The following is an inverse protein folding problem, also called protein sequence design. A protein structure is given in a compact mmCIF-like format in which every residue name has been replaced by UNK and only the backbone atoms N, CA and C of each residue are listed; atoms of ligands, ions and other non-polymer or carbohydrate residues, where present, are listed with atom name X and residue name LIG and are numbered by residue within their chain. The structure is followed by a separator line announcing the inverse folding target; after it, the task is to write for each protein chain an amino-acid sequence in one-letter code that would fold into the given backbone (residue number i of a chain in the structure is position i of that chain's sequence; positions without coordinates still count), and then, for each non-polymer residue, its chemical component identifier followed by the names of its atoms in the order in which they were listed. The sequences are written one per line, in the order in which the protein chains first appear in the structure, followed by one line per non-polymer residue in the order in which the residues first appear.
data_IF_378895613678
#
_entry.id   IF_378895613678
#
_cell.length_a   1.000
_cell.length_b   1.000
_cell.length_c   1.000
_cell.angle_alpha   90.00
_cell.angle_beta   90.00
_cell.angle_gamma   90.00
#
_symmetry.space_group_name_H-M   'P 1'
#
loop_
_entity.id
_entity.type
_entity.pdbx_description
1 polymer ?
#
# COMPACT_ATOMS: atom_id res chain seq x y z
N UNK A 1 12.78 4.09 0.74
CA UNK A 1 12.37 3.58 2.33
C UNK A 1 12.74 4.48 3.24
N UNK A 2 12.00 4.56 4.58
CA UNK A 2 13.10 4.70 6.18
C UNK A 2 13.56 3.22 6.26
N UNK A 3 14.59 3.55 7.29
CA UNK A 3 15.81 2.49 8.08
C UNK A 3 14.90 2.60 9.54
N UNK A 4 14.53 1.36 9.62
CA UNK A 4 14.31 0.90 11.42
C UNK A 4 15.95 0.97 12.11
N UNK A 5 15.59 0.83 12.93
CA UNK A 5 17.16 0.87 14.36
C UNK A 5 17.23 -0.50 14.00
N UNK A 6 16.75 -1.91 13.21
CA UNK A 6 16.79 -3.32 12.77
C UNK A 6 17.74 -3.20 11.66
N UNK A 7 17.69 -2.24 10.80
CA UNK A 7 18.12 -2.17 9.44
C UNK A 7 17.28 -2.44 8.29
N UNK A 8 16.30 -2.86 8.87
CA UNK A 8 15.22 -3.38 8.06
C UNK A 8 14.58 -1.94 6.73
N UNK A 9 14.22 -1.85 5.83
CA UNK A 9 13.75 -0.72 5.25
C UNK A 9 12.26 -0.95 5.30
N UNK A 10 11.64 -0.15 5.16
CA UNK A 10 9.97 -0.01 5.23
C UNK A 10 9.13 1.65 4.58
N UNK A 11 7.73 1.32 4.19
CA UNK A 11 7.42 2.20 3.62
C UNK A 11 7.11 3.52 4.08
N UNK A 12 6.04 3.23 5.25
CA UNK A 12 5.97 4.37 5.95
C UNK A 12 6.66 4.43 7.50
N UNK A 13 6.92 6.01 7.54
CA UNK A 13 7.39 6.31 8.85
C UNK A 13 6.82 5.49 10.06
N UNK A 14 7.77 5.24 10.93
CA UNK A 14 7.64 4.31 11.81
C UNK A 14 7.12 5.28 12.78
N UNK A 15 6.67 6.05 12.73
CA UNK A 15 6.01 6.96 13.72
C UNK A 15 4.21 7.01 14.00
N UNK A 16 3.75 6.79 12.41
CA UNK A 16 2.57 6.05 12.28
C UNK A 16 2.10 4.81 12.96
N UNK A 17 1.40 5.02 13.93
CA UNK A 17 1.27 4.32 15.59
C UNK A 17 0.28 2.68 14.35
N UNK A 18 -0.31 2.83 13.45
CA UNK A 18 -0.74 1.80 12.57
C UNK A 18 0.07 0.57 12.01
N UNK A 19 -0.72 -0.72 12.43
CA UNK A 19 -0.51 -1.92 12.09
C UNK A 19 -0.66 -1.62 10.18
N UNK A 20 0.19 -2.64 9.72
CA UNK A 20 0.05 -2.25 8.03
C UNK A 20 0.30 -3.55 7.47
N UNK A 21 -0.08 -4.00 6.25
CA UNK A 21 0.41 -5.06 5.52
C UNK A 21 0.72 -4.35 4.11
N UNK A 22 1.83 -4.42 4.01
CA UNK A 22 2.64 -4.14 2.74
C UNK A 22 2.97 -5.09 1.59
N UNK A 23 2.41 -4.26 0.16
CA UNK A 23 2.87 -5.33 -0.87
C UNK A 23 3.51 -4.97 -1.73
N UNK A 24 4.47 -5.48 -1.77
CA UNK A 24 5.92 -4.34 -2.83
C UNK A 24 5.90 -4.96 -4.28
N UNK A 25 6.01 -3.80 -5.05
CA UNK A 25 5.99 -3.72 -6.40
C UNK A 25 6.97 -3.11 -7.09
N UNK A 26 6.70 -3.40 -8.90
CA UNK A 26 7.25 -2.06 -9.60
C UNK A 26 5.90 -1.66 -10.39
N UNK A 27 6.00 -0.22 -11.29
CA UNK A 27 5.13 0.51 -11.99
C UNK A 27 6.28 -0.07 -12.94
N UNK A 28 5.41 -1.22 -14.14
CA UNK A 28 6.17 -1.69 -15.53
C UNK A 28 5.65 -0.41 -16.59
N UNK A 29 6.49 0.73 -17.09
CA UNK A 29 6.21 1.34 -17.96
C UNK A 29 7.86 2.16 -18.87
N UNK A 30 7.58 2.20 -20.29
CA UNK A 30 8.75 3.40 -20.32
C UNK A 30 8.74 4.46 -20.11
N UNK A 31 7.60 5.15 -19.77
CA UNK A 31 7.44 6.52 -19.49
C UNK A 31 8.38 6.78 -17.87
N UNK A 32 8.12 7.87 -17.54
CA UNK A 32 9.15 8.90 -16.93
C UNK A 32 8.47 8.86 -15.19
N UNK A 33 8.66 8.83 -14.30
CA UNK A 33 8.08 8.65 -12.87
C UNK A 33 7.35 10.04 -12.79
N UNK A 34 7.51 11.16 -13.16
CA UNK A 34 7.61 12.49 -13.13
C UNK A 34 5.53 12.88 -14.49
N UNK A 35 5.99 11.88 -15.55
CA UNK A 35 4.45 11.39 -15.85
C UNK A 35 3.42 10.68 -15.08
N UNK A 36 4.02 9.73 -14.86
CA UNK A 36 3.09 8.52 -13.83
C UNK A 36 2.88 9.32 -12.52
N UNK A 37 3.64 10.23 -11.71
CA UNK A 37 3.14 10.87 -10.57
C UNK A 37 2.36 11.89 -10.76
N UNK A 38 2.12 12.94 -12.15
CA UNK A 38 1.16 13.39 -12.61
C UNK A 38 -0.34 12.88 -12.77
N UNK A 39 -0.19 11.66 -13.52
CA UNK A 39 -1.68 10.80 -13.82
C UNK A 39 -2.27 10.52 -12.25
N UNK A 40 -1.22 10.08 -11.53
CA UNK A 40 -1.43 9.38 -10.01
C UNK A 40 -2.25 10.77 -9.84
N UNK A 41 -1.51 11.79 -9.29
CA UNK A 41 -2.35 13.15 -8.28
C UNK A 41 -3.35 13.78 -8.84
N UNK A 42 -4.05 13.50 -10.10
CA UNK A 42 -5.27 13.46 -10.88
C UNK A 42 -6.59 12.98 -10.34
N UNK A 43 -6.04 11.68 -9.95
CA UNK A 43 -6.71 10.57 -9.85
C UNK A 43 -6.85 10.60 -7.94
N UNK A 44 -5.84 10.49 -7.06
CA UNK A 44 -5.67 10.34 -6.45
C UNK A 44 -5.13 11.07 -4.98
N UNK A 45 -5.78 11.59 -3.82
CA UNK A 45 -5.17 12.24 -3.01
C UNK A 45 -3.58 12.33 -2.56
N UNK A 46 -2.66 13.10 -2.71
CA UNK A 46 -1.55 12.87 -2.23
C UNK A 46 -1.18 13.10 -0.58
N UNK A 47 -1.03 11.69 -0.05
CA UNK A 47 -0.72 11.98 1.07
C UNK A 47 0.80 12.62 1.78
N UNK A 48 0.72 13.51 2.65
CA UNK A 48 2.14 13.95 3.02
C UNK A 48 2.84 13.23 4.27
N UNK A 49 4.14 13.06 4.29
CA UNK A 49 4.52 12.26 5.78
C UNK A 49 4.53 11.36 6.72
N UNK A 50 3.91 10.41 5.14
CA UNK A 50 3.36 8.79 5.76
C UNK A 50 4.63 7.92 4.85
N UNK A 51 4.43 8.27 4.09
CA UNK A 51 6.02 7.34 2.89
C UNK A 51 6.88 8.08 2.68
N UNK A 52 7.65 7.40 1.93
CA UNK A 52 9.23 7.80 1.69
C UNK A 52 9.30 9.18 0.91
N UNK A 53 8.44 8.85 -0.46
CA UNK A 53 8.13 9.65 -1.90
C UNK A 53 6.84 10.10 -1.77
N UNK A 54 5.98 9.17 -2.84
CA UNK A 54 5.03 10.07 -2.94
C UNK A 54 3.97 8.86 -2.46
N UNK A 55 2.95 8.73 -1.48
CA UNK A 55 1.97 8.49 -1.14
C UNK A 55 0.41 8.69 -1.49
N UNK A 56 -0.38 7.76 -1.96
CA UNK A 56 -1.58 8.22 -2.62
C UNK A 56 -2.68 7.38 -2.06
N UNK A 57 -3.84 8.17 -1.44
CA UNK A 57 -5.27 7.50 -0.70
C UNK A 57 -5.95 6.83 -1.83
N UNK A 58 -6.21 5.71 -1.82
CA UNK A 58 -6.83 4.78 -3.28
C UNK A 58 -8.38 4.65 -3.09
N UNK A 59 -8.13 4.24 -1.41
CA UNK A 59 -9.66 4.16 -1.13
C UNK A 59 -9.79 4.12 1.02
N UNK A 60 -10.84 5.00 1.45
CA UNK A 60 -10.76 4.42 2.78
C UNK A 60 -11.32 3.56 2.96
N UNK A 61 -11.21 2.62 4.39
CA UNK A 61 -12.15 1.25 4.18
C UNK A 61 -13.01 1.47 5.80
N UNK A 62 -13.58 1.01 6.15
CA UNK A 62 -14.28 0.90 7.61
C UNK A 62 -13.51 0.86 8.53
N UNK A 63 -13.50 1.25 9.91
CA UNK A 63 -13.13 1.30 10.94
C UNK A 63 -11.68 1.63 11.19
N UNK A 64 -12.00 2.65 10.11
CA UNK A 64 -10.48 3.89 10.25
C UNK A 64 -8.85 2.85 9.46
N UNK A 65 -9.43 1.80 8.38
CA UNK A 65 -8.62 1.38 7.37
C UNK A 65 -8.89 2.28 6.16
N UNK A 66 -7.41 1.77 5.63
CA UNK A 66 -7.12 2.61 4.74
C UNK A 66 -6.09 2.37 3.76
N UNK A 67 -6.50 1.84 2.06
CA UNK A 67 -5.35 1.69 0.89
C UNK A 67 -4.66 2.52 0.58
N UNK A 68 -3.25 2.66 0.57
CA UNK A 68 -2.55 3.86 0.09
C UNK A 68 -1.58 3.12 -0.74
N UNK A 69 -1.28 3.80 -1.88
CA UNK A 69 -0.65 3.30 -2.89
C UNK A 69 0.87 4.27 -2.85
N UNK A 70 1.70 3.88 -2.25
CA UNK A 70 3.74 4.63 -2.45
C UNK A 70 4.00 3.81 -3.54
N UNK A 71 4.75 5.16 -4.02
CA UNK A 71 5.40 5.25 -4.95
C UNK A 71 6.61 6.05 -5.38
N UNK A 72 8.01 5.36 -6.09
CA UNK A 72 9.47 6.43 -5.72
C UNK A 72 9.51 6.48 -7.25
N UNK A 73 10.45 7.66 -7.27
CA UNK A 73 11.12 7.84 -8.66
C UNK A 73 11.44 6.87 -8.88
N UNK A 74 12.33 6.03 -9.21
CA UNK A 74 12.84 4.57 -9.31
C UNK A 74 11.83 3.61 -10.04
N UNK A 75 10.40 3.40 -9.97
CA UNK A 75 9.25 3.15 -10.11
C UNK A 75 8.57 1.84 -9.15
N UNK A 76 9.88 2.02 -8.07
CA UNK A 76 9.40 0.41 -6.63
C UNK A 76 7.74 1.29 -6.32
N UNK A 77 7.65 0.90 -5.97
CA UNK A 77 5.97 0.79 -5.41
C UNK A 77 5.38 0.00 -4.08
N UNK A 78 4.39 0.40 -3.65
CA UNK A 78 4.32 -0.75 -2.40
C UNK A 78 2.31 -0.12 -2.52
N UNK A 79 1.46 -1.24 -2.46
CA UNK A 79 0.20 -0.74 -2.31
C UNK A 79 0.27 -1.44 -0.33
N UNK A 80 0.03 -0.28 0.69
CA UNK A 80 -0.06 -0.24 2.00
C UNK A 80 -1.58 -0.36 2.45
N UNK A 81 -2.47 -1.89 3.04
CA UNK A 81 -3.48 -1.93 3.84
C UNK A 81 -2.96 -1.58 4.89
N UNK A 82 -3.65 -0.20 5.25
CA UNK A 82 -3.64 0.40 6.78
C UNK A 82 -4.80 0.16 7.85
N UNK A 83 -4.34 0.29 8.81
CA UNK A 83 -5.44 -0.56 9.81
C UNK A 83 -5.53 -1.41 10.56
N UNK A 84 -6.65 -1.53 11.75
CA UNK A 84 -6.42 -2.64 12.92
C UNK A 84 -7.29 -3.98 11.94
N UNK A 85 -6.24 -5.18 12.06
CA UNK A 85 -6.58 -6.66 11.59
C UNK A 85 -6.90 -7.08 12.50
N UNK A 86 -7.77 -6.84 13.83
CA UNK A 86 -8.93 -7.48 14.67
C UNK A 86 -9.54 -8.78 13.94
N UNK A 87 -9.51 -9.79 14.54
CA UNK A 87 -10.43 -11.00 14.30
C UNK A 87 -12.00 -10.47 14.92
N UNK A 88 -12.46 -9.44 14.60
CA UNK A 88 -13.51 -9.17 14.81
C UNK A 88 -14.35 -10.49 15.51
N UNK A 89 -15.46 -10.43 16.44
CA UNK A 89 -16.73 -11.70 16.84
C UNK A 89 -17.39 -12.12 15.88
N UNK A 90 -17.36 -11.62 14.55
CA UNK A 90 -17.70 -12.01 13.65
C UNK A 90 -17.35 -13.49 13.39
N UNK A 91 -18.40 -14.70 13.27
CA UNK A 91 -17.94 -16.34 12.61
C UNK A 91 -18.17 -15.68 10.89
N UNK A 92 -16.97 -15.15 10.40
CA UNK A 92 -16.64 -14.98 9.05
C UNK A 92 -15.81 -16.59 9.02
N UNK A 93 -15.85 -17.40 7.63
CA UNK A 93 -14.82 -18.50 7.25
C UNK A 93 -13.71 -17.64 7.03
N UNK A 94 -12.10 -17.67 7.84
CA UNK A 94 -10.98 -17.41 7.48
C UNK A 94 -11.08 -17.22 6.01
N UNK A 95 -11.13 -18.32 4.79
CA UNK A 95 -11.06 -18.27 3.79
C UNK A 95 -11.91 -17.20 3.18
N UNK A 96 -12.86 -17.01 3.34
CA UNK A 96 -13.58 -15.75 2.47
C UNK A 96 -13.24 -14.59 2.99
N UNK A 97 -12.46 -14.12 3.87
CA UNK A 97 -11.92 -13.00 4.23
C UNK A 97 -10.31 -12.96 3.48
N UNK A 98 -9.41 -14.00 3.13
CA UNK A 98 -8.99 -13.93 2.28
C UNK A 98 -8.74 -13.66 0.75
N UNK A 99 -9.47 -14.36 0.15
CA UNK A 99 -10.07 -13.74 -1.43
C UNK A 99 -11.39 -12.81 -1.06
N UNK A 100 -12.00 -12.06 -0.61
CA UNK A 100 -12.36 -11.22 -0.91
C UNK A 100 -10.96 -9.51 -0.24
N UNK A 101 -10.04 -10.57 0.55
CA UNK A 101 -9.41 -9.31 0.55
C UNK A 101 -8.47 -9.13 -0.82
N UNK A 102 -7.47 -10.36 -1.48
CA UNK A 102 -7.43 -10.59 -2.84
C UNK A 102 -7.95 -9.69 -4.09
N UNK A 103 -9.34 -10.38 -3.77
CA UNK A 103 -9.98 -9.24 -4.79
C UNK A 103 -10.04 -8.05 -5.00
N UNK A 104 -10.24 -7.04 -3.56
CA UNK A 104 -9.76 -6.44 -3.51
C UNK A 104 -8.58 -5.58 -4.01
N UNK A 105 -7.27 -6.24 -3.62
CA UNK A 105 -6.49 -6.23 -4.15
C UNK A 105 -6.44 -6.07 -5.57
N UNK A 106 -6.25 -6.74 -6.35
CA UNK A 106 -6.75 -7.06 -7.52
C UNK A 106 -7.25 -5.83 -7.97
N UNK A 107 -8.35 -5.74 -8.00
CA UNK A 107 -9.25 -4.64 -8.41
C UNK A 107 -8.78 -2.82 -8.47
N UNK A 108 -7.78 -3.09 -7.09
CA UNK A 108 -7.12 -1.70 -6.78
C UNK A 108 -6.14 -1.82 -7.80
N UNK A 109 -5.33 -2.73 -7.48
CA UNK A 109 -4.07 -2.79 -8.65
C UNK A 109 -4.41 -2.31 -9.80
N UNK A 110 -5.18 -3.08 -10.75
CA UNK A 110 -6.02 -3.25 -12.16
C UNK A 110 -6.20 -1.11 -12.42
N UNK A 111 -6.72 -0.49 -11.52
CA UNK A 111 -7.76 0.48 -11.89
C UNK A 111 -5.90 1.76 -11.65
N UNK A 112 -5.25 1.61 -10.57
CA UNK A 112 -4.05 2.06 -9.68
C UNK A 112 -3.21 1.97 -11.76
N UNK A 113 -3.24 1.01 -12.25
CA UNK A 113 -2.72 1.10 -13.27
C UNK A 113 -3.40 1.88 -14.39
N UNK A 114 -4.29 1.43 -14.48
CA UNK A 114 -5.43 2.04 -15.07
C UNK A 114 -5.23 3.82 -15.53
N UNK A 115 -5.39 4.42 -13.70
CA UNK A 115 -5.08 5.75 -13.64
C UNK A 115 -3.57 6.33 -14.25
N UNK A 116 -2.60 5.04 -13.59
CA UNK A 116 -1.17 5.48 -13.85
C UNK A 116 -0.62 5.38 -15.57
N UNK A 117 -1.89 4.94 -16.06
CA UNK A 117 -1.09 4.25 -17.96
C UNK A 117 -0.25 3.55 -17.57
N UNK A 118 0.23 2.29 -16.70
CA UNK A 118 0.97 1.71 -16.42
C UNK A 118 0.58 0.36 -16.04
N UNK A 119 1.45 -0.76 -16.07
CA UNK A 119 1.58 -2.00 -15.34
C UNK A 119 1.49 -2.08 -13.95
N UNK A 120 1.02 -2.37 -12.97
CA UNK A 120 1.35 -2.95 -11.87
C UNK A 120 1.53 -4.01 -11.24
N UNK A 121 2.76 -4.28 -10.80
CA UNK A 121 3.28 -5.98 -10.37
C UNK A 121 3.93 -5.78 -9.42
N UNK A 122 2.68 -6.66 -8.71
CA UNK A 122 3.11 -6.44 -6.87
C UNK A 122 3.88 -7.89 -6.84
N UNK A 123 4.76 -7.72 -6.43
CA UNK A 123 5.43 -8.85 -5.54
C UNK A 123 5.32 -9.14 -4.11
N UNK A 124 6.15 -10.17 -3.98
CA UNK A 124 5.70 -11.20 -3.30
C UNK A 124 5.15 -10.87 -1.39
N UNK A 125 4.11 -10.37 -0.68
CA UNK A 125 3.52 -10.35 0.39
C UNK A 125 4.49 -10.68 1.49
N UNK A 126 5.85 -9.57 2.23
CA UNK A 126 5.94 -9.17 3.26
C UNK A 126 5.23 -8.78 4.28
N UNK A 127 5.16 -9.65 5.15
CA UNK A 127 4.07 -9.32 6.44
C UNK A 127 5.11 -8.48 7.50
N UNK A 128 4.62 -7.28 7.58
CA UNK A 128 5.53 -6.44 8.98
C UNK A 128 4.09 -6.37 9.87
N UNK A 129 4.60 -7.16 10.80
CA UNK A 129 3.83 -6.94 12.01
C UNK A 129 4.76 -6.06 12.70
N UNK A 130 4.35 -4.98 13.13
CA UNK A 130 4.54 -3.51 14.33
C UNK A 130 4.30 -4.44 15.30
N UNK A 131 5.26 -5.18 15.82
CA UNK A 131 5.10 -6.33 17.16
C UNK A 131 5.69 -5.44 18.00
N UNK A 132 4.88 -4.64 19.11
CA UNK A 132 5.39 -4.41 20.69
C UNK A 132 6.55 -5.57 21.36
N UNK A 133 7.57 -5.53 21.33
CA UNK A 133 8.60 -6.64 22.56
C UNK A 133 7.80 -5.71 23.62
N UNK A 134 7.26 -6.25 25.05
CA UNK A 134 7.14 -5.83 26.29
C UNK A 134 8.55 -6.25 26.72
#
# INVERSE_FOLDING_TARGET
MFLKADGTEVWLQSSTKLPYISLSGFIETSEEYATIRLRLRQAYELLSGIASDDAFLVQELKDNGALVFCARSDKNCALLLLGKFDRGREKRKPCAVLENLVEMIENSVDEIGRQAGAIIRLEVVQSELAVRSR
#
